data_IF_019358734782
#
_entry.id   IF_019358734782
#
_cell.length_a   1.000
_cell.length_b   1.000
_cell.length_c   1.000
_cell.angle_alpha   90.00
_cell.angle_beta   90.00
_cell.angle_gamma   90.00
#
_symmetry.space_group_name_H-M   'P 1'
#
loop_
_entity.id
_entity.type
_entity.pdbx_description
1 polymer ?
#
# COMPACT_ATOMS: atom_id res chain seq x y z
N UNK A 1 1.30 -10.92 -12.44
CA UNK A 1 0.38 -9.82 -11.90
C UNK A 1 0.00 -9.82 -10.73
N UNK A 2 -0.12 -8.97 -9.60
CA UNK A 2 -1.39 -8.98 -8.56
C UNK A 2 -2.12 -8.16 -8.19
N UNK A 3 -3.76 -8.82 -7.81
CA UNK A 3 -4.68 -7.83 -7.96
C UNK A 3 -4.82 -7.38 -6.53
N UNK A 4 -5.29 -6.65 -6.16
CA UNK A 4 -5.94 -6.35 -4.91
C UNK A 4 -7.19 -5.36 -4.73
N UNK A 5 -8.14 -5.46 -4.20
CA UNK A 5 -9.41 -4.76 -4.27
C UNK A 5 -9.71 -4.42 -2.65
N UNK A 6 -10.99 -3.11 -2.65
CA UNK A 6 -11.61 -2.87 -2.09
C UNK A 6 -12.83 -2.01 -1.94
N UNK A 7 -13.49 -1.70 -1.32
CA UNK A 7 -15.16 -1.26 -2.13
C UNK A 7 -16.17 -2.74 -2.04
N UNK A 8 -16.93 -2.37 -2.80
CA UNK A 8 -18.09 -3.36 -2.91
C UNK A 8 -17.90 -4.55 -3.46
N UNK A 9 -18.26 -5.60 -2.70
CA UNK A 9 -17.91 -7.21 -2.95
C UNK A 9 -18.29 -7.87 -4.06
N UNK A 10 -19.34 -7.29 -4.22
CA UNK A 10 -20.22 -8.24 -5.54
C UNK A 10 -19.51 -7.49 -7.23
N UNK A 11 -19.05 -6.12 -6.97
CA UNK A 11 -18.45 -5.43 -7.78
C UNK A 11 -16.64 -5.68 -8.27
N UNK A 12 -16.53 -6.25 -7.30
CA UNK A 12 -14.92 -6.40 -7.15
C UNK A 12 -14.81 -8.02 -7.43
N UNK A 13 -15.69 -8.81 -7.45
CA UNK A 13 -15.91 -10.34 -7.74
C UNK A 13 -16.08 -10.43 -9.01
N UNK A 14 -17.09 -9.75 -9.44
CA UNK A 14 -17.71 -9.95 -11.32
C UNK A 14 -16.57 -9.19 -11.61
N UNK A 15 -15.61 -7.70 -11.81
CA UNK A 15 -14.48 -7.74 -12.12
C UNK A 15 -13.10 -8.88 -12.11
N UNK A 16 -12.84 -9.28 -11.23
CA UNK A 16 -11.84 -10.47 -11.07
C UNK A 16 -12.27 -11.70 -12.06
N UNK A 17 -13.76 -12.12 -11.87
CA UNK A 17 -14.38 -13.43 -12.30
C UNK A 17 -14.17 -12.91 -13.81
N UNK A 18 -14.82 -11.79 -14.66
CA UNK A 18 -14.74 -11.53 -15.97
C UNK A 18 -13.19 -11.43 -16.40
N UNK A 19 -11.84 -10.79 -15.79
CA UNK A 19 -10.53 -11.02 -15.99
C UNK A 19 -10.26 -12.77 -16.23
N UNK A 20 -10.92 -13.88 -15.26
CA UNK A 20 -10.24 -14.90 -15.55
C UNK A 20 -10.84 -15.64 -16.45
N UNK A 21 -12.39 -15.26 -17.06
CA UNK A 21 -13.16 -15.67 -18.29
C UNK A 21 -12.07 -15.22 -19.28
N UNK A 22 -11.98 -13.71 -19.54
CA UNK A 22 -11.27 -13.60 -20.68
C UNK A 22 -9.68 -14.28 -20.80
N UNK A 23 -9.09 -14.45 -19.66
CA UNK A 23 -8.19 -15.56 -19.35
C UNK A 23 -8.54 -17.14 -20.20
N UNK A 24 -9.50 -17.48 -19.74
CA UNK A 24 -10.28 -18.68 -20.14
C UNK A 24 -10.44 -18.77 -21.52
N UNK A 25 -11.17 -17.63 -21.95
CA UNK A 25 -11.54 -17.58 -23.10
C UNK A 25 -10.24 -17.87 -24.28
N UNK A 26 -9.37 -17.12 -23.83
CA UNK A 26 -8.32 -16.71 -24.41
C UNK A 26 -8.32 -15.64 -25.66
N UNK A 27 -9.38 -14.63 -25.00
CA UNK A 27 -9.77 -13.73 -25.44
C UNK A 27 -8.72 -13.24 -26.75
N UNK A 28 -8.44 -12.13 -27.37
CA UNK A 28 -7.34 -11.12 -27.53
C UNK A 28 -6.89 -10.44 -26.98
N UNK A 29 -7.88 -9.86 -26.48
CA UNK A 29 -7.66 -8.81 -25.16
C UNK A 29 -7.98 -9.50 -23.91
N UNK A 30 -6.62 -9.72 -23.07
CA UNK A 30 -6.88 -9.52 -21.90
C UNK A 30 -5.09 -9.34 -21.21
N UNK A 31 -5.52 -9.27 -19.67
CA UNK A 31 -4.40 -9.32 -19.42
C UNK A 31 -2.90 -10.23 -19.56
N UNK A 32 -2.64 -11.25 -20.03
CA UNK A 32 -1.56 -12.07 -20.41
C UNK A 32 -1.38 -12.02 -21.78
N UNK A 33 -1.64 -10.95 -22.44
CA UNK A 33 -1.56 -10.10 -24.19
C UNK A 33 -1.43 -9.30 -23.94
N UNK A 34 -1.21 -8.23 -23.11
CA UNK A 34 -1.08 -6.95 -23.06
C UNK A 34 0.67 -6.26 -22.99
N UNK A 35 0.78 -5.67 -23.55
CA UNK A 35 2.52 -5.18 -23.67
C UNK A 35 3.17 -4.17 -23.06
N UNK A 36 1.84 -3.36 -22.06
CA UNK A 36 2.50 -1.94 -20.89
C UNK A 36 1.38 -2.72 -19.32
N UNK A 37 1.91 -2.13 -18.47
CA UNK A 37 1.19 -2.60 -17.46
C UNK A 37 -0.05 -1.03 -17.47
N UNK A 38 0.02 -0.21 -17.71
CA UNK A 38 -1.02 0.91 -18.54
C UNK A 38 -2.08 0.17 -19.09
N UNK A 39 -1.42 -0.69 -20.36
CA UNK A 39 -2.90 -1.26 -20.94
C UNK A 39 -3.90 -2.13 -19.59
N UNK A 40 -2.86 -3.03 -19.07
CA UNK A 40 -3.72 -3.99 -17.61
C UNK A 40 -4.38 -2.60 -16.77
N UNK A 41 -4.28 -1.60 -16.53
CA UNK A 41 -4.77 -0.66 -15.68
C UNK A 41 -5.64 -0.05 -16.56
N UNK A 42 -6.11 0.37 -17.68
CA UNK A 42 -6.70 0.70 -18.69
C UNK A 42 -8.10 -0.34 -18.60
N UNK A 43 -7.59 -1.47 -18.99
CA UNK A 43 -8.60 -2.79 -18.99
C UNK A 43 -9.29 -3.27 -17.58
N UNK A 44 -8.36 -3.00 -16.84
CA UNK A 44 -9.00 -2.94 -15.15
C UNK A 44 -10.08 -1.97 -15.04
N UNK A 45 -10.16 -0.92 -15.69
CA UNK A 45 -10.56 0.26 -15.56
C UNK A 45 -11.79 0.22 -16.28
N UNK A 46 -11.58 -0.59 -17.41
CA UNK A 46 -12.78 -0.88 -18.31
C UNK A 46 -14.23 -1.61 -17.87
N UNK A 47 -13.22 -2.56 -17.54
CA UNK A 47 -14.41 -3.45 -16.78
C UNK A 47 -14.72 -3.77 -15.54
N UNK A 48 -13.98 -2.37 -14.81
CA UNK A 48 -14.53 -2.34 -13.37
C UNK A 48 -16.04 -1.07 -13.76
N UNK A 49 -15.82 -0.09 -14.47
CA UNK A 49 -16.96 0.85 -14.64
C UNK A 49 -17.97 -0.05 -15.31
N UNK A 50 -17.65 -1.06 -16.37
CA UNK A 50 -19.27 -1.68 -16.72
C UNK A 50 -19.82 -2.55 -15.82
N UNK A 51 -19.11 -2.90 -14.78
CA UNK A 51 -19.82 -3.94 -13.87
C UNK A 51 -20.47 -2.82 -12.85
N UNK A 52 -19.93 -2.05 -12.63
CA UNK A 52 -20.35 -0.95 -12.09
C UNK A 52 -22.01 -0.29 -12.46
N UNK A 53 -21.97 -0.24 -13.67
CA UNK A 53 -22.96 0.47 -14.57
C UNK A 53 -24.31 -0.71 -14.44
N UNK A 54 -23.94 -1.84 -14.13
CA UNK A 54 -24.85 -2.56 -14.21
C UNK A 54 -26.02 -3.10 -12.47
N UNK A 55 -25.41 -2.03 -11.81
CA UNK A 55 -26.11 -1.99 -10.55
C UNK A 55 -27.05 -0.23 -10.72
N UNK A 56 -27.99 -0.58 -9.77
CA UNK A 56 -28.48 0.93 -9.54
C UNK A 56 -28.24 1.93 -8.83
N UNK A 57 -28.09 2.88 -9.43
CA UNK A 57 -27.69 4.17 -8.91
C UNK A 57 -27.51 4.60 -7.32
N UNK A 58 -28.80 4.05 -6.64
CA UNK A 58 -29.11 3.69 -5.11
C UNK A 58 -27.89 3.41 -4.22
N UNK A 59 -27.55 1.96 -4.94
CA UNK A 59 -26.75 1.28 -4.05
C UNK A 59 -25.19 1.79 -4.90
N UNK A 60 -24.14 1.72 -3.42
CA UNK A 60 -22.72 1.65 -3.68
C UNK A 60 -22.19 0.95 -4.25
N UNK A 61 -22.08 0.98 -5.56
CA UNK A 61 -21.04 -0.19 -6.05
C UNK A 61 -19.49 0.28 -6.37
N UNK A 62 -18.96 1.21 -6.03
CA UNK A 62 -17.89 1.69 -5.66
C UNK A 62 -16.94 0.50 -5.57
N UNK A 63 -15.72 0.41 -6.06
CA UNK A 63 -14.58 -0.47 -6.06
C UNK A 63 -13.15 0.28 -6.59
N UNK A 64 -11.98 0.03 -5.76
CA UNK A 64 -10.83 0.45 -6.02
C UNK A 64 -10.20 -0.78 -5.95
N UNK A 65 -8.78 -0.97 -7.13
CA UNK A 65 -8.18 -1.83 -7.10
C UNK A 65 -6.66 -0.97 -7.45
N UNK A 66 -5.64 -1.80 -6.45
CA UNK A 66 -4.35 -2.17 -7.24
C UNK A 66 -3.97 -3.06 -7.73
N UNK A 67 -3.06 -3.00 -9.43
CA UNK A 67 -2.65 -3.69 -10.28
C UNK A 67 -1.23 -3.45 -10.17
N UNK A 68 -0.43 -4.29 -9.70
CA UNK A 68 1.12 -4.59 -9.72
C UNK A 68 1.31 -5.56 -10.15
N UNK A 69 2.96 -5.40 -10.90
CA UNK A 69 3.57 -6.69 -11.66
C UNK A 69 4.41 -6.23 -12.37
N UNK A 70 4.74 -7.16 -13.57
CA UNK A 70 6.10 -6.67 -14.36
C UNK A 70 5.74 -7.53 -15.67
N UNK A 71 6.01 -6.65 -16.69
CA UNK A 71 5.68 -7.25 -18.16
C UNK A 71 7.45 -7.52 -18.86
N UNK A 72 7.94 -8.65 -19.35
CA UNK A 72 9.20 -9.12 -20.27
C UNK A 72 9.45 -7.13 -20.73
N UNK A 73 10.56 -7.06 -20.46
CA UNK A 73 11.51 -5.93 -20.78
C UNK A 73 10.86 -4.68 -20.33
N UNK A 74 10.13 -4.76 -19.49
CA UNK A 74 9.69 -3.46 -18.79
C UNK A 74 10.11 -3.47 -17.47
N UNK A 75 9.93 -2.20 -16.29
CA UNK A 75 10.72 -1.94 -15.01
C UNK A 75 9.23 -2.34 -14.62
N UNK A 76 8.88 -3.46 -13.36
CA UNK A 76 8.05 -3.45 -12.47
C UNK A 76 7.15 -1.42 -12.40
N UNK A 77 5.84 -2.12 -11.98
CA UNK A 77 4.57 -1.05 -11.65
C UNK A 77 3.32 -1.34 -11.14
N UNK A 78 3.10 -0.47 -10.50
CA UNK A 78 1.39 -0.82 -9.92
C UNK A 78 1.07 0.50 -9.95
N UNK A 79 -0.07 0.09 -10.40
CA UNK A 79 -1.27 1.44 -10.55
C UNK A 79 -2.52 1.35 -9.56
N UNK A 80 -3.34 2.30 -9.47
CA UNK A 80 -4.58 2.25 -8.11
C UNK A 80 -5.71 2.88 -9.38
N UNK A 81 -6.24 1.92 -9.35
CA UNK A 81 -7.54 2.56 -10.29
C UNK A 81 -8.57 2.45 -9.26
N UNK A 82 -9.47 3.73 -9.86
CA UNK A 82 -10.29 4.13 -9.42
C UNK A 82 -11.50 3.70 -9.91
N UNK A 83 -13.01 3.95 -8.77
CA UNK A 83 -14.22 3.66 -9.06
C UNK A 83 -14.29 4.44 -10.66
N UNK A 84 -13.99 5.34 -11.10
CA UNK A 84 -14.31 5.63 -12.36
C UNK A 84 -13.59 5.11 -13.41
N UNK A 85 -13.09 4.12 -13.23
CA UNK A 85 -11.98 3.06 -14.10
C UNK A 85 -10.89 4.17 -14.85
N UNK A 86 -10.41 5.27 -14.63
CA UNK A 86 -8.89 5.99 -14.77
C UNK A 86 -8.18 5.98 -13.06
N UNK A 87 -7.12 6.16 -13.45
CA UNK A 87 -6.08 5.52 -13.15
C UNK A 87 -4.95 6.41 -12.28
N UNK A 88 -3.74 5.80 -11.56
CA UNK A 88 -2.44 7.26 -11.41
C UNK A 88 -1.97 5.87 -10.94
N UNK A 89 -0.65 6.00 -10.83
CA UNK A 89 0.67 5.35 -10.98
C UNK A 89 1.31 5.50 -10.11
N UNK A 90 2.50 4.74 -8.81
CA UNK A 90 3.92 5.38 -8.56
C UNK A 90 4.54 6.53 -8.72
N UNK A 91 5.35 7.06 -8.42
CA UNK A 91 6.40 8.05 -8.44
C UNK A 91 7.45 7.93 -7.72
N UNK A 92 8.65 8.70 -7.83
CA UNK A 92 9.90 8.63 -7.08
C UNK A 92 9.24 9.56 -5.86
N UNK A 93 8.42 10.34 -5.77
CA UNK A 93 7.65 11.18 -4.68
C UNK A 93 6.81 10.33 -3.96
N UNK A 94 5.86 9.54 -4.50
CA UNK A 94 4.84 8.60 -4.62
C UNK A 94 5.22 7.06 -4.66
N UNK A 95 6.18 6.23 -3.48
CA UNK A 95 6.54 5.29 -3.46
C UNK A 95 5.33 3.87 -3.59
N UNK A 96 4.35 4.15 -2.71
CA UNK A 96 3.45 3.13 -2.24
C UNK A 96 2.00 4.00 -2.78
N UNK A 97 0.78 2.85 -2.68
CA UNK A 97 -0.66 2.99 -2.74
C UNK A 97 -1.22 2.15 -1.89
N UNK A 98 -2.39 3.09 -1.32
CA UNK A 98 -3.41 2.63 -0.65
C UNK A 98 -4.82 2.13 -1.30
N UNK A 99 -5.50 1.10 -0.67
CA UNK A 99 -6.83 0.80 -0.86
C UNK A 99 -7.58 0.34 0.12
N UNK A 100 -8.92 0.86 0.51
CA UNK A 100 -9.72 0.94 1.84
C UNK A 100 -9.06 1.50 3.30
N UNK A 101 -9.24 0.90 4.03
CA UNK A 101 -8.94 1.67 5.43
C UNK A 101 -7.67 2.23 5.77
N UNK A 102 -6.74 3.45 5.22
CA UNK A 102 -5.45 3.82 4.77
C UNK A 102 -5.03 4.58 5.76
N UNK A 103 -5.66 5.14 6.59
CA UNK A 103 -4.97 5.94 7.64
C UNK A 103 -4.15 5.82 8.65
N UNK A 104 -4.76 4.63 9.33
CA UNK A 104 -3.81 4.33 10.33
C UNK A 104 -2.68 3.67 10.44
N UNK A 105 -2.42 3.17 9.32
CA UNK A 105 -0.85 2.20 9.04
C UNK A 105 -0.23 3.30 7.89
N UNK A 106 -0.61 4.54 7.50
CA UNK A 106 0.09 5.16 6.92
C UNK A 106 1.25 5.65 7.33
N UNK A 107 1.34 6.64 8.79
CA UNK A 107 2.33 7.15 9.32
C UNK A 107 3.87 6.36 9.53
N UNK A 108 3.70 4.95 9.51
CA UNK A 108 4.71 4.39 9.36
C UNK A 108 5.21 3.89 8.04
N UNK A 109 4.65 4.06 7.22
CA UNK A 109 5.14 3.92 6.14
C UNK A 109 5.71 5.01 5.41
N UNK A 110 5.40 6.38 5.54
CA UNK A 110 5.80 7.56 5.00
C UNK A 110 7.34 7.39 5.70
N UNK A 111 7.45 7.22 7.33
CA UNK A 111 8.85 7.11 8.07
C UNK A 111 9.53 6.18 7.48
N UNK A 112 9.12 5.06 6.63
CA UNK A 112 10.37 3.96 6.13
C UNK A 112 10.55 3.85 4.58
N UNK A 113 9.57 4.20 4.32
CA UNK A 113 9.53 3.30 2.51
C UNK A 113 10.07 4.73 2.04
N UNK A 114 11.23 4.41 1.20
CA UNK A 114 12.27 4.61 0.36
C UNK A 114 12.41 4.05 -0.71
N UNK A 115 12.57 4.44 -2.18
CA UNK A 115 13.11 3.91 -3.18
C UNK A 115 13.88 2.53 -3.28
N UNK A 116 14.51 2.99 -2.02
CA UNK A 116 16.00 2.27 -1.55
C UNK A 116 15.84 1.11 -0.66
N UNK A 117 15.06 0.88 0.08
CA UNK A 117 14.68 -0.09 1.22
C UNK A 117 14.60 -1.31 0.63
N UNK A 118 15.05 -2.48 1.26
CA UNK A 118 14.99 -3.86 0.64
C UNK A 118 13.14 -4.13 0.55
N UNK A 119 13.29 -5.29 -0.27
CA UNK A 119 11.98 -5.85 -0.64
C UNK A 119 11.05 -6.44 1.27
N UNK A 120 12.33 -7.28 1.62
CA UNK A 120 12.42 -7.78 3.22
C UNK A 120 11.55 -6.36 4.22
N UNK A 121 12.69 -5.23 4.10
CA UNK A 121 12.29 -4.23 4.95
C UNK A 121 10.95 -3.50 4.68
N UNK A 122 10.73 -3.16 3.39
CA UNK A 122 9.61 -2.60 2.93
C UNK A 122 7.95 -3.83 2.92
N UNK A 123 8.26 -4.65 3.28
CA UNK A 123 7.76 -6.08 3.70
C UNK A 123 6.83 -5.62 5.28
N UNK A 124 8.13 -6.13 6.19
CA UNK A 124 7.90 -5.93 7.57
C UNK A 124 7.27 -4.47 7.63
N UNK A 125 7.63 -3.37 6.79
CA UNK A 125 6.68 -2.18 7.17
C UNK A 125 5.25 -2.39 6.77
N UNK A 126 4.95 -2.89 5.97
CA UNK A 126 3.55 -3.41 5.46
C UNK A 126 2.85 -3.84 6.87
N UNK A 127 3.55 -5.09 7.40
CA UNK A 127 2.89 -5.85 8.25
C UNK A 127 2.87 -4.97 9.25
N UNK A 128 3.42 -3.83 9.77
CA UNK A 128 3.59 -3.33 11.06
C UNK A 128 2.49 -1.92 10.88
N UNK A 129 2.03 -1.48 9.79
CA UNK A 129 1.56 -1.06 8.89
C UNK A 129 -0.46 -1.45 9.01
N UNK A 130 -0.48 -3.08 8.90
CA UNK A 130 -1.63 -3.68 8.84
C UNK A 130 -2.22 -3.74 10.44
N UNK A 131 -1.09 -4.45 11.14
CA UNK A 131 -1.16 -4.29 12.59
C UNK A 131 -1.63 -3.02 13.58
N UNK A 132 -0.97 -1.68 12.99
CA UNK A 132 -1.34 -0.56 13.50
C UNK A 132 -3.07 -0.39 12.52
N UNK A 133 -3.52 -0.48 11.66
CA UNK A 133 -4.81 -0.20 11.40
C UNK A 133 -5.80 -1.08 12.35
N UNK A 134 -5.75 -2.81 12.40
CA UNK A 134 -6.29 -3.73 12.76
C UNK A 134 -6.91 -3.46 14.68
N UNK A 135 -5.97 -2.44 14.90
CA UNK A 135 -5.90 -2.11 16.37
C UNK A 135 -7.41 -0.36 16.68
N UNK A 136 -6.66 -0.30 15.30
CA UNK A 136 -7.68 1.12 15.39
C UNK A 136 -9.22 0.86 14.54
N UNK A 137 -9.05 -0.29 13.99
CA UNK A 137 -10.89 -0.47 13.23
C UNK A 137 -11.07 -1.84 12.88
N UNK A 138 -11.78 -2.50 13.41
CA UNK A 138 -12.55 -3.63 13.11
C UNK A 138 -13.11 -4.02 11.97
N UNK A 139 -13.10 -3.46 11.11
CA UNK A 139 -13.19 -3.48 9.64
C UNK A 139 -12.68 -4.42 8.79
N UNK A 140 -10.70 -4.15 9.61
CA UNK A 140 -9.74 -5.02 9.20
C UNK A 140 -9.11 -6.03 10.06
N UNK A 141 -9.08 -7.13 9.57
CA UNK A 141 -8.45 -8.11 10.24
C UNK A 141 -7.86 -9.23 9.34
N UNK A 142 -7.50 -10.26 10.20
CA UNK A 142 -6.82 -11.39 9.54
C UNK A 142 -7.80 -11.87 9.06
N UNK A 143 -7.15 -13.07 7.68
CA UNK A 143 -5.64 -13.67 7.37
C UNK A 143 -5.32 -11.75 6.74
N UNK A 144 -3.73 -11.96 7.23
CA UNK A 144 -3.15 -11.12 6.21
C UNK A 144 -2.60 -11.79 5.18
N UNK A 145 -2.52 -11.39 4.11
CA UNK A 145 -1.73 -12.07 3.03
C UNK A 145 -0.47 -10.92 2.53
N UNK A 146 0.87 -11.74 2.10
CA UNK A 146 2.05 -10.88 1.62
C UNK A 146 2.30 -11.24 0.57
N UNK A 147 2.72 -10.54 -0.58
CA UNK A 147 2.94 -11.15 -2.16
C UNK A 147 4.76 -10.10 -2.12
N UNK A 148 5.80 -10.79 -2.40
CA UNK A 148 6.90 -9.80 -2.91
C UNK A 148 7.14 -10.39 -3.61
N UNK A 149 7.72 -9.63 -4.95
CA UNK A 149 8.05 -9.58 -6.07
C UNK A 149 8.68 -9.32 -6.20
N UNK A 150 10.20 -9.88 -6.73
CA UNK A 150 11.47 -9.52 -7.23
C UNK A 150 11.29 -8.90 -8.54
N UNK A 151 12.58 -7.83 -8.56
CA UNK A 151 12.15 -7.26 -9.75
C UNK A 151 13.15 -8.53 -11.07
N UNK A 152 12.28 -8.23 -12.24
CA UNK A 152 13.47 -9.28 -12.98
C UNK A 152 12.65 -10.49 -13.05
N UNK A 153 12.07 -11.16 -12.18
CA UNK A 153 11.92 -12.54 -11.69
C UNK A 153 11.02 -13.18 -12.55
N UNK A 154 10.27 -12.26 -13.50
CA UNK A 154 8.95 -12.94 -13.94
C UNK A 154 8.25 -13.68 -13.88
N UNK A 155 8.11 -14.20 -12.41
CA UNK A 155 7.88 -15.72 -11.42
C UNK A 155 6.96 -15.51 -10.74
N UNK A 156 6.29 -16.30 -10.43
CA UNK A 156 5.44 -16.35 -9.19
C UNK A 156 6.44 -15.78 -7.77
N UNK A 157 6.14 -14.50 -7.69
CA UNK A 157 7.05 -14.06 -5.76
C UNK A 157 6.83 -14.91 -4.69
N UNK A 158 7.27 -14.69 -4.08
CA UNK A 158 7.09 -15.68 -2.54
C UNK A 158 5.94 -14.72 -2.18
N UNK A 159 4.80 -15.82 -1.40
CA UNK A 159 3.35 -15.43 -0.97
C UNK A 159 3.37 -15.48 0.42
N UNK A 160 3.48 -15.70 1.16
CA UNK A 160 2.37 -15.93 2.58
C UNK A 160 1.43 -15.16 2.69
N UNK A 161 0.84 -16.15 4.10
CA UNK A 161 -0.57 -15.85 4.34
C UNK A 161 -0.76 -15.88 5.51
N UNK A 162 -0.84 -14.96 6.72
CA UNK A 162 -1.23 -15.21 7.93
C UNK A 162 -1.77 -14.97 8.90
N UNK A 163 -2.71 -16.02 9.48
CA UNK A 163 -4.13 -16.55 9.51
C UNK A 163 -3.94 -15.79 11.20
N UNK A 164 -4.89 -15.68 11.82
CA UNK A 164 -5.05 -14.67 13.52
C UNK A 164 -4.38 -15.25 14.15
N UNK A 165 -4.12 -16.53 14.75
CA UNK A 165 -3.43 -17.18 15.67
C UNK A 165 -2.01 -17.10 15.16
N UNK A 166 -1.50 -16.37 14.15
CA UNK A 166 0.18 -16.17 13.72
C UNK A 166 1.08 -16.29 14.59
N UNK A 167 1.70 -17.13 15.11
CA UNK A 167 3.40 -17.00 15.83
C UNK A 167 4.19 -15.57 15.26
N UNK A 168 4.37 -15.85 14.09
CA UNK A 168 5.23 -14.49 13.56
C UNK A 168 4.58 -12.95 14.06
N UNK A 169 3.37 -12.92 13.41
CA UNK A 169 2.58 -11.69 13.61
C UNK A 169 2.51 -11.30 15.15
N UNK A 170 2.25 -12.27 15.99
CA UNK A 170 2.08 -11.95 17.52
C UNK A 170 3.96 -11.56 17.67
N UNK A 171 4.93 -12.13 17.66
CA UNK A 171 6.19 -11.32 18.11
C UNK A 171 6.91 -10.72 16.75
N UNK A 172 6.29 -9.97 15.85
CA UNK A 172 6.98 -9.18 15.30
C UNK A 172 6.12 -7.93 16.25
N UNK A 173 4.35 -7.81 15.95
CA UNK A 173 3.53 -6.86 17.05
C UNK A 173 4.29 -6.73 18.21
N UNK A 174 4.39 -7.83 18.96
CA UNK A 174 5.21 -7.63 20.87
C UNK A 174 6.78 -6.80 20.67
N UNK A 175 7.53 -7.17 19.74
CA UNK A 175 8.73 -6.52 19.50
C UNK A 175 8.71 -5.00 18.96
N UNK A 176 7.92 -4.71 18.17
CA UNK A 176 7.56 -3.27 17.59
C UNK A 176 6.81 -2.74 18.74
N UNK A 177 6.06 -2.88 19.37
CA UNK A 177 5.30 -2.24 20.70
C UNK A 177 6.05 -2.07 21.57
N UNK A 178 7.41 -3.13 22.14
CA UNK A 178 8.35 -2.77 22.99
C UNK A 178 9.27 -1.92 22.67
N UNK A 179 9.68 -2.24 21.55
CA UNK A 179 11.25 -0.98 20.63
C UNK A 179 10.72 0.52 20.69
N UNK A 180 9.05 0.71 20.27
CA UNK A 180 8.29 2.03 20.52
C UNK A 180 8.32 2.27 21.67
N UNK A 181 8.05 2.16 22.94
CA UNK A 181 8.22 2.37 24.56
C UNK A 181 9.35 2.70 24.38
N UNK A 182 10.57 1.98 24.10
CA UNK A 182 11.75 1.91 25.04
C UNK A 182 12.58 3.02 24.43
N UNK A 183 12.25 3.68 23.06
CA UNK A 183 12.52 4.63 22.13
C UNK A 183 11.58 5.94 22.65
N UNK A 184 10.64 5.89 22.97
CA UNK A 184 9.87 6.70 24.00
C UNK A 184 10.56 7.34 25.14
N UNK A 185 11.05 6.13 26.33
CA UNK A 185 11.30 6.56 26.93
C UNK A 185 12.58 7.27 27.33
N UNK A 186 13.64 7.45 26.04
CA UNK A 186 14.74 7.68 25.40
C UNK A 186 14.19 9.47 25.26
N UNK A 187 13.39 9.92 25.21
CA UNK A 187 13.20 11.64 24.79
C UNK A 187 13.32 12.47 25.91
N UNK A 188 13.99 13.16 24.99
CA UNK A 188 14.32 14.55 26.55
C UNK A 188 12.92 14.43 27.68
N UNK A 189 12.97 15.18 28.57
CA UNK A 189 12.05 15.46 29.35
C UNK A 189 11.63 17.32 29.11
N UNK A 190 10.27 17.46 29.01
CA UNK A 190 9.85 18.65 28.34
C UNK A 190 10.54 20.06 29.15
N UNK A 191 11.05 19.22 30.54
CA UNK A 191 11.92 20.59 31.35
C UNK A 191 12.49 20.82 30.74
N UNK A 192 13.16 20.28 30.12
CA UNK A 192 14.74 20.94 28.66
C UNK A 192 14.25 21.80 28.12
N UNK A 193 13.11 22.70 27.83
CA UNK A 193 12.78 23.16 26.36
C UNK A 193 13.12 24.36 27.07
N UNK A 194 13.05 24.68 28.04
CA UNK A 194 13.39 26.54 28.40
C UNK A 194 14.86 26.53 28.46
N UNK A 195 15.82 25.47 28.41
CA UNK A 195 17.29 25.40 28.31
C UNK A 195 17.59 25.74 26.71
N UNK A 196 17.05 24.88 25.99
CA UNK A 196 17.35 24.94 24.52
C UNK A 196 16.37 25.98 23.38
N UNK A 197 15.80 26.08 24.12
CA UNK A 197 14.62 27.36 23.38
C UNK A 197 16.02 28.71 23.55
N UNK A 198 16.23 29.39 24.77
CA UNK A 198 17.13 29.92 24.98
C UNK A 198 18.80 30.22 24.68
N UNK A 199 19.07 28.73 24.33
CA UNK A 199 20.48 28.74 23.41
C UNK A 199 20.18 29.11 22.02
N UNK A 200 19.16 28.84 21.54
CA UNK A 200 18.72 29.21 19.96
C UNK A 200 18.35 30.85 19.60
N UNK A 201 17.98 31.15 20.79
CA UNK A 201 17.83 33.03 20.95
C UNK A 201 19.27 33.48 20.98
N UNK A 202 20.36 32.79 21.41
CA UNK A 202 21.67 33.46 22.20
C UNK A 202 22.26 33.62 20.61
N UNK A 203 21.87 31.99 19.96
CA UNK A 203 22.65 31.99 18.79
C UNK A 203 22.17 32.91 17.52
N UNK A 204 20.90 33.24 17.00
CA UNK A 204 19.72 33.90 16.56
C UNK A 204 20.55 35.38 16.33
N UNK A 205 20.86 35.72 17.83
CA UNK A 205 20.89 37.42 17.93
C UNK A 205 22.65 37.65 17.62
N UNK A 206 23.15 37.12 17.49
CA UNK A 206 24.94 37.20 17.24
C UNK A 206 24.81 37.75 15.70
N UNK A 207 24.38 36.98 15.02
CA UNK A 207 24.43 36.67 13.56
C UNK A 207 24.08 38.30 13.46
N UNK A 208 23.28 38.96 13.70
CA UNK A 208 22.36 40.36 13.06
C UNK A 208 23.03 41.73 13.49
N UNK A 209 24.55 41.78 13.89
CA UNK A 209 25.36 43.24 14.04
C UNK A 209 26.81 42.79 12.85
N UNK A 210 26.45 43.16 12.09
CA UNK A 210 27.67 43.19 11.09
C UNK A 210 27.02 43.05 9.88
N UNK A 211 26.61 44.87 9.96
CA UNK A 211 26.76 45.53 8.94
C UNK A 211 26.97 47.08 8.81
#
# INVERSE_FOLDING_TARGET
FTVLTSGNLATSQSVINHIKKDIKKSRKHNILTMEHMTEVAEYLGEISTAEQEKTDSSVNAQSYFLIGGQILDHKPAVYMVYPQGNYISTSADTTYLQIGESKYGKPILDRILTPDVSLETAAMCALVSMDSTIRSNLSVGPPIELSIYPRDSLASGKYYRFEEDSEYLRQLKKNWDQSLKDSFKKLPPVAWSATWDKETEVIGSSNKSSS
#
